data_IF_758029150998
#
_entry.id   IF_758029150998
#
_cell.length_a   1.000
_cell.length_b   1.000
_cell.length_c   1.000
_cell.angle_alpha   90.00
_cell.angle_beta   90.00
_cell.angle_gamma   90.00
#
_symmetry.space_group_name_H-M   'P 1'
#
loop_
_entity.id
_entity.type
_entity.pdbx_description
1 polymer ?
#
# COMPACT_ATOMS: atom_id res chain seq x y z
N UNK A 1 26.70 -18.33 59.57
CA UNK A 1 27.24 -17.16 59.31
C UNK A 1 26.02 -16.26 58.45
N UNK A 2 25.75 -15.51 59.35
CA UNK A 2 24.56 -14.31 59.36
C UNK A 2 25.13 -12.98 59.27
N UNK A 3 24.85 -12.19 58.40
CA UNK A 3 24.61 -10.49 58.36
C UNK A 3 24.23 -9.99 57.15
N UNK A 4 23.31 -9.44 56.74
CA UNK A 4 23.26 -8.64 57.57
C UNK A 4 22.39 -7.60 56.98
N UNK A 5 21.14 -7.05 57.52
CA UNK A 5 19.88 -5.41 57.00
C UNK A 5 21.04 -4.53 56.60
N UNK A 6 20.49 -3.49 55.45
CA UNK A 6 19.78 -2.29 55.57
C UNK A 6 19.75 -1.61 54.67
N UNK A 7 18.43 -1.24 54.23
CA UNK A 7 17.51 -0.13 54.53
C UNK A 7 17.43 0.70 53.89
N UNK A 8 16.20 1.53 53.28
CA UNK A 8 15.96 3.13 53.14
C UNK A 8 16.32 3.98 51.92
N UNK A 9 16.37 4.52 51.48
CA UNK A 9 14.77 5.78 51.87
C UNK A 9 14.08 6.88 50.39
N UNK A 10 12.99 7.08 51.38
CA UNK A 10 12.31 7.68 50.06
C UNK A 10 12.18 8.56 49.44
N UNK A 11 12.28 9.65 48.26
CA UNK A 11 11.58 11.09 48.50
C UNK A 11 10.45 11.46 47.67
N UNK A 12 9.36 11.59 47.58
CA UNK A 12 8.54 12.66 47.06
C UNK A 12 9.14 13.84 47.45
N UNK A 13 9.24 14.91 46.13
CA UNK A 13 8.71 16.51 46.31
C UNK A 13 7.53 16.93 44.95
N UNK A 14 6.85 17.27 45.14
CA UNK A 14 5.83 17.72 44.16
C UNK A 14 6.25 19.65 44.67
N UNK A 15 5.64 20.06 43.24
CA UNK A 15 5.56 21.32 43.61
C UNK A 15 6.36 22.41 42.74
N UNK A 16 6.06 23.61 41.73
CA UNK A 16 5.18 24.26 41.80
C UNK A 16 5.24 25.59 40.54
N UNK A 17 4.20 26.22 39.94
CA UNK A 17 4.08 27.11 38.61
C UNK A 17 4.86 28.08 39.12
N UNK A 18 5.06 28.73 37.87
CA UNK A 18 4.84 30.46 37.82
C UNK A 18 4.97 30.96 36.35
N UNK A 19 4.08 31.59 36.16
CA UNK A 19 4.09 32.63 34.94
C UNK A 19 4.68 33.48 34.31
N UNK A 20 4.91 33.84 33.05
CA UNK A 20 5.67 34.91 32.60
C UNK A 20 4.86 35.50 30.87
N UNK A 21 4.33 36.65 30.69
CA UNK A 21 3.70 37.01 29.81
C UNK A 21 5.32 37.86 29.29
N UNK A 22 5.38 38.22 28.08
CA UNK A 22 5.81 39.16 27.34
C UNK A 22 4.55 38.99 25.91
N UNK A 23 4.20 40.39 25.08
CA UNK A 23 3.96 40.66 24.16
C UNK A 23 4.35 42.37 23.80
N UNK A 24 4.86 42.47 22.23
CA UNK A 24 4.98 43.52 21.25
C UNK A 24 5.21 42.67 20.16
N UNK A 25 4.84 43.01 18.81
CA UNK A 25 4.42 43.77 17.95
C UNK A 25 4.81 44.34 16.77
N UNK A 26 4.21 44.33 16.03
CA UNK A 26 3.86 45.20 14.97
C UNK A 26 5.05 45.20 13.74
N UNK A 27 4.46 45.03 12.12
CA UNK A 27 4.99 45.39 10.84
C UNK A 27 5.56 44.61 9.75
N UNK A 28 5.32 44.16 8.88
CA UNK A 28 5.10 43.90 7.75
C UNK A 28 6.48 44.45 6.20
N UNK A 29 6.54 43.75 5.50
CA UNK A 29 6.88 44.22 3.96
C UNK A 29 8.37 43.45 3.57
N UNK A 30 8.89 43.20 2.50
CA UNK A 30 8.36 42.95 1.27
C UNK A 30 8.81 41.85 0.61
N UNK A 31 8.26 40.95 -0.67
CA UNK A 31 8.87 40.12 -1.91
C UNK A 31 9.96 39.72 -2.21
N UNK A 32 10.28 38.55 -2.62
CA UNK A 32 10.22 38.11 -4.21
C UNK A 32 10.13 36.39 -3.82
N UNK A 33 8.92 35.84 -4.35
CA UNK A 33 8.85 35.75 -5.81
C UNK A 33 9.19 34.25 -6.19
N UNK A 34 8.39 33.86 -7.50
CA UNK A 34 8.46 32.56 -8.26
C UNK A 34 7.63 31.30 -7.67
N UNK A 35 6.99 30.65 -7.94
CA UNK A 35 5.44 30.85 -8.96
C UNK A 35 4.68 29.24 -9.44
N UNK A 36 3.83 29.30 -8.92
CA UNK A 36 3.02 28.04 -9.25
C UNK A 36 2.28 28.41 -10.83
N UNK A 37 2.46 27.08 -11.01
CA UNK A 37 1.79 26.32 -12.42
C UNK A 37 0.82 25.56 -12.28
N UNK A 38 0.03 25.95 -12.71
CA UNK A 38 -1.78 25.13 -12.63
C UNK A 38 -2.05 24.63 -13.54
N UNK A 39 -2.35 23.35 -13.48
CA UNK A 39 -2.56 22.50 -14.93
C UNK A 39 -3.66 22.73 -15.84
N UNK A 40 -3.23 22.79 -17.05
CA UNK A 40 -4.31 22.90 -18.33
C UNK A 40 -3.55 22.35 -19.21
N UNK A 41 -4.35 21.12 -19.96
CA UNK A 41 -4.03 21.05 -21.49
C UNK A 41 -5.32 19.65 -21.00
N UNK A 42 -6.83 20.65 -21.15
CA UNK A 42 -7.60 20.41 -22.66
C UNK A 42 -7.58 19.63 -23.10
N UNK A 43 -8.62 18.58 -23.41
CA UNK A 43 -9.45 17.76 -23.74
C UNK A 43 -10.51 18.53 -25.16
N UNK A 44 -10.41 18.36 -26.42
CA UNK A 44 -11.87 18.56 -26.93
C UNK A 44 -12.17 18.03 -28.50
N UNK A 45 -12.87 16.91 -28.46
CA UNK A 45 -13.29 16.55 -30.16
C UNK A 45 -13.37 17.87 -30.86
N UNK A 46 -13.48 17.19 -32.46
CA UNK A 46 -14.43 16.21 -33.24
C UNK A 46 -14.13 16.74 -34.58
N UNK A 47 -14.52 15.49 -35.67
CA UNK A 47 -14.85 15.71 -37.15
C UNK A 47 -13.79 15.27 -38.26
N UNK A 48 -14.47 14.19 -38.84
CA UNK A 48 -14.64 13.83 -39.95
C UNK A 48 -14.31 14.80 -41.31
N UNK A 49 -13.40 14.08 -42.38
CA UNK A 49 -14.21 14.23 -44.02
C UNK A 49 -13.28 13.13 -45.04
N UNK A 50 -14.40 12.20 -45.40
CA UNK A 50 -14.62 10.88 -46.58
C UNK A 50 -13.38 11.26 -47.87
N UNK A 51 -13.12 10.05 -48.19
CA UNK A 51 -13.43 9.55 -49.72
C UNK A 51 -12.63 8.14 -50.19
N UNK A 52 -13.08 7.05 -50.30
CA UNK A 52 -13.55 6.32 -50.94
C UNK A 52 -12.47 5.40 -52.05
N UNK A 53 -12.74 4.42 -52.35
CA UNK A 53 -13.32 3.29 -53.18
C UNK A 53 -13.13 2.14 -52.76
N UNK A 54 -14.43 1.21 -53.54
CA UNK A 54 -15.17 -0.36 -53.38
C UNK A 54 -13.84 -1.57 -53.11
N UNK A 55 -13.99 -2.81 -52.65
CA UNK A 55 -13.95 -3.69 -53.64
C UNK A 55 -14.01 -5.21 -52.48
N UNK A 56 -14.76 -5.98 -52.39
CA UNK A 56 -14.72 -7.12 -51.51
C UNK A 56 -14.36 -8.44 -51.34
N UNK A 57 -14.80 -9.22 -50.29
CA UNK A 57 -14.66 -10.33 -50.57
C UNK A 57 -13.44 -10.98 -49.86
N UNK A 58 -13.44 -12.10 -49.14
CA UNK A 58 -12.45 -13.03 -48.84
C UNK A 58 -11.92 -13.23 -47.05
N UNK A 59 -12.34 -13.69 -46.08
CA UNK A 59 -11.60 -14.39 -45.31
C UNK A 59 -10.58 -15.77 -45.46
N UNK A 60 -9.50 -15.05 -44.66
CA UNK A 60 -8.33 -16.36 -45.10
C UNK A 60 -7.85 -16.63 -43.19
N UNK A 61 -9.11 -17.81 -42.86
CA UNK A 61 -8.91 -18.87 -41.91
C UNK A 61 -6.99 -19.31 -42.15
N UNK A 62 -6.74 -18.48 -41.32
CA UNK A 62 -4.86 -19.00 -41.48
C UNK A 62 -4.59 -18.51 -39.81
N UNK A 63 -4.78 -18.89 -38.79
CA UNK A 63 -3.93 -18.52 -37.86
C UNK A 63 -2.90 -19.54 -37.72
N UNK A 64 -1.69 -19.45 -38.07
CA UNK A 64 -0.74 -20.80 -37.90
C UNK A 64 -0.72 -21.39 -36.48
N UNK A 65 -1.13 -22.68 -37.11
CA UNK A 65 -0.97 -23.81 -35.67
C UNK A 65 0.56 -23.53 -35.05
N UNK A 66 0.43 -23.16 -34.00
CA UNK A 66 2.22 -23.18 -32.96
C UNK A 66 2.38 -24.36 -33.25
N UNK A 67 3.24 -25.27 -33.42
CA UNK A 67 3.00 -26.70 -33.64
C UNK A 67 3.25 -26.61 -32.16
N UNK A 68 2.64 -27.91 -31.59
CA UNK A 68 3.19 -28.05 -30.08
C UNK A 68 4.48 -29.03 -30.40
N UNK A 69 5.35 -28.71 -30.16
CA UNK A 69 6.16 -29.28 -29.78
C UNK A 69 6.31 -29.96 -28.88
N UNK A 70 6.40 -31.14 -28.88
CA UNK A 70 6.88 -32.20 -26.85
C UNK A 70 7.47 -31.36 -26.84
N UNK A 71 7.62 -31.23 -25.34
CA UNK A 71 8.41 -30.91 -24.70
C UNK A 71 9.35 -31.47 -24.25
N UNK A 72 10.95 -30.98 -25.02
CA UNK A 72 11.72 -31.82 -24.35
C UNK A 72 12.47 -31.93 -23.25
N UNK A 73 12.23 -32.73 -22.21
CA UNK A 73 12.63 -33.37 -20.83
C UNK A 73 14.28 -32.61 -20.92
N UNK A 74 14.02 -31.64 -19.54
CA UNK A 74 15.26 -31.13 -19.29
C UNK A 74 16.42 -31.95 -19.03
N UNK A 75 17.75 -31.74 -19.17
CA UNK A 75 18.43 -32.40 -19.01
C UNK A 75 19.77 -31.72 -18.51
N UNK A 76 20.80 -32.87 -17.73
CA UNK A 76 22.11 -32.08 -16.84
C UNK A 76 22.97 -31.62 -18.52
N UNK A 77 23.24 -30.49 -18.13
CA UNK A 77 24.33 -29.57 -19.05
C UNK A 77 23.44 -29.19 -20.43
N UNK A 78 21.97 -29.48 -20.31
CA UNK A 78 21.07 -27.99 -21.26
C UNK A 78 21.79 -26.67 -20.70
N UNK A 79 22.26 -25.92 -21.96
CA UNK A 79 22.60 -25.11 -21.81
C UNK A 79 21.53 -23.50 -22.47
N UNK A 80 21.31 -22.61 -22.31
CA UNK A 80 20.12 -21.21 -22.33
C UNK A 80 21.40 -20.02 -22.50
N UNK A 81 21.19 -19.00 -23.40
CA UNK A 81 21.27 -18.05 -23.55
C UNK A 81 21.01 -17.04 -22.34
N UNK A 82 20.00 -16.85 -21.74
CA UNK A 82 19.47 -16.77 -20.93
C UNK A 82 18.62 -16.72 -19.49
N UNK A 83 18.70 -16.58 -18.56
CA UNK A 83 17.52 -16.75 -17.32
C UNK A 83 16.20 -16.89 -17.57
N UNK A 84 15.65 -15.90 -18.45
CA UNK A 84 14.21 -16.13 -18.85
C UNK A 84 13.95 -17.17 -20.10
N UNK A 85 15.11 -17.19 -20.81
CA UNK A 85 14.57 -18.61 -21.37
C UNK A 85 14.87 -20.13 -21.05
N UNK A 86 15.93 -19.82 -20.53
CA UNK A 86 15.59 -21.09 -19.24
C UNK A 86 14.25 -21.64 -18.47
N UNK A 87 13.99 -20.40 -17.93
CA UNK A 87 12.22 -20.61 -16.75
C UNK A 87 11.30 -20.89 -17.89
N UNK A 88 11.25 -20.02 -19.14
CA UNK A 88 10.14 -20.15 -20.35
C UNK A 88 10.37 -21.92 -20.82
N UNK A 89 11.37 -22.73 -21.11
CA UNK A 89 11.48 -23.77 -21.20
C UNK A 89 11.29 -24.90 -19.86
N UNK A 90 11.76 -24.37 -18.77
CA UNK A 90 11.17 -25.21 -17.83
C UNK A 90 9.59 -25.15 -17.14
N UNK A 91 9.00 -23.67 -17.48
CA UNK A 91 7.52 -23.60 -17.42
C UNK A 91 7.14 -24.40 -18.64
N UNK A 92 7.01 -24.61 -19.82
CA UNK A 92 6.59 -25.67 -20.78
C UNK A 92 6.50 -27.17 -20.61
N UNK A 93 8.09 -27.48 -20.15
CA UNK A 93 7.86 -28.91 -19.17
C UNK A 93 7.12 -29.04 -18.16
N UNK A 94 6.98 -28.09 -17.41
CA UNK A 94 6.25 -28.51 -16.37
C UNK A 94 4.66 -28.62 -17.05
N UNK A 95 3.87 -27.70 -17.74
CA UNK A 95 3.10 -27.44 -17.67
C UNK A 95 2.26 -28.77 -18.96
N UNK A 96 3.91 -29.54 -19.55
CA UNK A 96 3.27 -30.51 -20.18
C UNK A 96 3.20 -31.79 -19.28
N UNK A 97 4.06 -31.42 -17.77
CA UNK A 97 4.37 -33.00 -16.72
C UNK A 97 2.70 -32.66 -16.38
N UNK A 98 2.49 -31.64 -16.00
CA UNK A 98 0.98 -31.20 -15.31
C UNK A 98 1.07 -30.97 -13.90
N UNK A 99 2.66 -30.27 -13.59
CA UNK A 99 2.26 -29.51 -12.44
C UNK A 99 3.03 -27.97 -12.89
N UNK A 100 2.40 -26.74 -11.87
CA UNK A 100 3.05 -25.63 -11.44
C UNK A 100 4.22 -25.63 -11.02
N UNK A 101 5.06 -24.87 -11.66
CA UNK A 101 6.75 -24.65 -10.97
C UNK A 101 6.48 -23.24 -10.51
N UNK A 102 7.81 -23.10 -9.29
CA UNK A 102 8.00 -21.46 -8.93
C UNK A 102 9.00 -21.04 -9.45
N UNK A 103 9.45 -20.21 -8.71
CA UNK A 103 10.53 -19.32 -8.72
C UNK A 103 11.12 -19.78 -7.22
N UNK A 104 12.39 -20.23 -6.66
CA UNK A 104 12.86 -20.37 -5.59
C UNK A 104 13.59 -19.69 -5.25
N UNK A 105 14.89 -20.47 -5.21
CA UNK A 105 16.21 -19.53 -4.41
C UNK A 105 16.79 -18.84 -6.05
N UNK A 106 17.12 -17.67 -5.63
CA UNK A 106 18.14 -16.73 -6.50
C UNK A 106 19.59 -16.77 -5.84
N UNK A 107 21.08 -17.33 -6.37
CA UNK A 107 22.11 -17.22 -5.86
C UNK A 107 22.77 -16.11 -6.52
N UNK A 108 23.41 -15.14 -6.15
CA UNK A 108 24.41 -14.31 -5.88
C UNK A 108 25.57 -14.57 -6.07
N UNK A 109 26.61 -13.38 -7.06
CA UNK A 109 28.02 -13.52 -7.01
C UNK A 109 28.29 -12.88 -5.53
N UNK A 110 29.72 -13.68 -4.27
CA UNK A 110 29.89 -12.34 -3.69
C UNK A 110 30.60 -11.34 -3.94
N UNK A 111 31.12 -10.92 -4.79
CA UNK A 111 32.08 -10.83 -5.64
C UNK A 111 31.41 -9.41 -6.74
N UNK A 112 30.60 -9.51 -6.95
CA UNK A 112 30.11 -8.54 -7.66
C UNK A 112 28.29 -8.23 -7.69
N UNK A 113 27.82 -9.05 -6.82
CA UNK A 113 26.17 -9.35 -6.92
C UNK A 113 25.54 -9.95 -7.95
N UNK A 114 26.26 -9.94 -9.05
CA UNK A 114 25.21 -10.75 -9.97
C UNK A 114 24.58 -12.24 -9.93
N UNK A 115 23.84 -12.06 -10.38
CA UNK A 115 23.02 -13.68 -10.42
C UNK A 115 23.94 -14.79 -11.38
N UNK A 116 24.32 -16.07 -10.43
CA UNK A 116 25.13 -16.59 -10.80
C UNK A 116 24.20 -18.19 -10.71
N UNK A 117 23.11 -18.20 -10.46
CA UNK A 117 22.12 -19.31 -10.12
C UNK A 117 20.63 -19.16 -9.99
N UNK A 118 19.81 -20.08 -10.62
CA UNK A 118 18.81 -20.11 -9.97
C UNK A 118 17.93 -21.16 -9.86
N UNK A 119 17.30 -21.76 -8.85
CA UNK A 119 16.09 -22.63 -8.16
C UNK A 119 14.81 -22.78 -9.47
N UNK A 120 14.20 -23.43 -9.97
CA UNK A 120 13.29 -23.34 -10.18
C UNK A 120 12.47 -24.60 -9.61
N UNK A 121 11.47 -24.81 -8.75
CA UNK A 121 10.72 -26.15 -8.08
C UNK A 121 9.62 -26.75 -8.52
N UNK A 122 8.65 -26.96 -7.98
CA UNK A 122 7.37 -27.52 -7.85
C UNK A 122 6.77 -26.50 -6.81
N UNK A 123 5.27 -25.97 -7.25
CA UNK A 123 4.77 -24.93 -6.35
C UNK A 123 4.27 -25.86 -4.87
N UNK A 124 4.07 -27.27 -5.06
CA UNK A 124 4.27 -28.34 -3.58
C UNK A 124 5.41 -28.38 -3.25
N UNK A 125 6.97 -27.84 -3.59
CA UNK A 125 8.28 -28.17 -2.77
C UNK A 125 8.06 -27.98 -1.65
N UNK A 126 8.87 -28.84 -0.59
CA UNK A 126 8.79 -28.29 0.66
C UNK A 126 8.33 -28.67 1.92
N UNK A 127 8.24 -28.30 2.86
CA UNK A 127 7.02 -28.06 3.89
C UNK A 127 7.20 -27.00 4.60
N UNK A 128 6.16 -25.93 5.08
CA UNK A 128 5.82 -24.66 5.67
C UNK A 128 6.12 -24.53 7.14
N UNK A 129 7.60 -23.72 7.45
CA UNK A 129 7.84 -23.96 8.93
C UNK A 129 6.73 -23.76 9.35
N UNK A 130 5.65 -24.26 10.67
CA UNK A 130 4.89 -23.40 11.68
C UNK A 130 5.62 -21.68 12.21
N UNK A 131 4.64 -21.18 11.70
CA UNK A 131 5.20 -19.60 11.66
C UNK A 131 4.32 -19.85 13.39
N UNK A 132 5.55 -19.09 14.31
CA UNK A 132 5.44 -18.90 15.69
C UNK A 132 4.13 -17.55 16.05
N UNK A 133 4.06 -16.71 15.57
CA UNK A 133 3.50 -15.48 15.23
C UNK A 133 2.03 -15.91 15.86
N UNK A 134 1.45 -15.36 16.85
CA UNK A 134 -0.03 -15.18 17.17
C UNK A 134 -1.22 -15.03 16.27
N UNK A 135 -2.30 -16.27 16.50
CA UNK A 135 -2.89 -16.39 15.01
C UNK A 135 -4.00 -15.43 15.07
N UNK A 136 -3.26 -13.99 14.78
CA UNK A 136 -4.42 -13.29 14.29
C UNK A 136 -4.70 -12.98 12.62
N UNK A 137 -3.95 -13.61 11.89
CA UNK A 137 -3.86 -13.72 10.80
C UNK A 137 -4.37 -15.29 9.89
N UNK A 138 -5.48 -15.12 9.54
CA UNK A 138 -6.23 -16.37 8.82
C UNK A 138 -4.64 -16.95 7.89
N UNK A 139 -4.88 -18.37 8.40
CA UNK A 139 -3.76 -18.95 7.53
C UNK A 139 -4.08 -19.99 6.66
N UNK A 140 -3.51 -19.57 5.56
CA UNK A 140 -3.85 -19.95 4.16
C UNK A 140 -3.68 -21.32 4.52
N UNK A 141 -4.79 -22.49 3.69
CA UNK A 141 -4.30 -23.73 3.60
C UNK A 141 -2.98 -24.45 3.15
N UNK A 142 -2.17 -24.96 3.64
CA UNK A 142 -0.83 -26.04 3.86
C UNK A 142 -1.51 -26.77 2.31
N UNK A 143 -0.04 -25.67 1.61
CA UNK A 143 -0.22 -26.69 -0.18
C UNK A 143 1.02 -27.29 -0.64
N UNK A 144 1.90 -27.14 0.78
CA UNK A 144 2.97 -27.88 0.41
C UNK A 144 3.34 -29.43 1.15
N UNK A 145 3.55 -30.26 0.16
CA UNK A 145 3.38 -31.85 0.41
C UNK A 145 4.92 -32.33 0.63
N UNK A 146 6.27 -31.48 0.44
CA UNK A 146 7.64 -31.95 0.69
C UNK A 146 7.62 -32.52 -1.00
N UNK A 147 7.52 -32.27 -1.49
CA UNK A 147 7.62 -32.30 -3.39
C UNK A 147 8.85 -31.73 -3.51
N UNK A 148 9.77 -32.86 -4.54
CA UNK A 148 11.68 -32.92 -4.35
C UNK A 148 11.55 -32.20 -6.43
N UNK A 149 10.71 -32.32 -6.68
CA UNK A 149 10.85 -31.80 -8.43
C UNK A 149 11.72 -30.28 -8.61
N UNK A 150 12.61 -30.49 -9.27
CA UNK A 150 13.75 -29.01 -9.60
C UNK A 150 13.97 -29.40 -10.37
N UNK A 151 14.81 -27.96 -10.86
CA UNK A 151 16.12 -27.79 -11.70
C UNK A 151 16.55 -26.38 -11.65
N UNK A 152 17.93 -26.71 -11.39
CA UNK A 152 18.66 -25.58 -10.89
C UNK A 152 19.57 -25.21 -11.65
N UNK A 153 19.96 -24.21 -12.44
CA UNK A 153 20.86 -23.30 -13.08
C UNK A 153 22.11 -22.62 -12.57
N UNK A 154 22.73 -22.62 -13.21
CA UNK A 154 24.07 -22.41 -13.09
C UNK A 154 24.66 -20.81 -14.08
N UNK A 155 25.05 -19.91 -13.71
CA UNK A 155 25.63 -19.25 -14.90
C UNK A 155 27.23 -19.71 -15.26
N UNK A 156 27.74 -19.81 -16.51
CA UNK A 156 28.79 -20.16 -16.80
C UNK A 156 29.62 -18.98 -16.90
N UNK A 157 31.01 -18.77 -17.01
CA UNK A 157 31.60 -17.74 -17.45
C UNK A 157 32.10 -17.54 -18.79
N UNK A 158 30.91 -18.21 -19.40
CA UNK A 158 30.71 -17.79 -20.92
C UNK A 158 29.43 -16.91 -21.29
N UNK A 159 28.82 -16.26 -19.95
CA UNK A 159 27.87 -15.94 -19.99
C UNK A 159 26.51 -16.52 -19.79
N UNK A 160 26.55 -17.90 -20.20
CA UNK A 160 25.32 -18.98 -20.89
C UNK A 160 24.84 -19.72 -19.88
N UNK A 161 23.50 -19.97 -19.42
CA UNK A 161 22.68 -20.26 -18.41
C UNK A 161 22.70 -21.85 -18.57
N UNK A 162 23.28 -22.77 -17.64
CA UNK A 162 23.52 -24.79 -17.54
C UNK A 162 22.93 -25.06 -16.80
N UNK A 163 21.68 -26.44 -16.91
CA UNK A 163 21.61 -26.87 -16.18
C UNK A 163 22.75 -27.85 -15.22
N UNK A 164 22.42 -27.54 -13.91
CA UNK A 164 23.47 -28.33 -12.89
C UNK A 164 22.38 -29.65 -12.44
N UNK A 165 21.23 -29.45 -12.09
CA UNK A 165 20.43 -30.06 -11.03
C UNK A 165 19.29 -30.59 -12.06
N UNK A 166 18.69 -31.85 -12.17
CA UNK A 166 17.06 -31.74 -12.73
C UNK A 166 16.79 -33.39 -11.83
N UNK A 167 15.30 -33.09 -11.30
CA UNK A 167 14.77 -33.98 -10.55
C UNK A 167 13.50 -33.95 -10.83
N UNK A 168 13.23 -35.21 -11.46
CA UNK A 168 11.58 -35.00 -12.09
C UNK A 168 10.95 -35.73 -10.79
N UNK A 169 11.73 -36.53 -10.19
CA UNK A 169 10.44 -37.03 -9.36
C UNK A 169 9.33 -36.42 -8.48
N UNK A 170 8.01 -36.36 -8.22
CA UNK A 170 6.93 -35.51 -7.85
C UNK A 170 6.34 -36.71 -6.82
N UNK A 171 6.66 -36.36 -5.12
CA UNK A 171 5.81 -36.99 -3.98
C UNK A 171 4.25 -36.62 -4.06
N UNK A 172 3.87 -36.24 -5.50
CA UNK A 172 2.33 -35.94 -5.16
C UNK A 172 2.06 -36.68 -6.83
N UNK A 173 0.73 -36.48 -6.78
CA UNK A 173 -0.39 -36.60 -8.26
C UNK A 173 -0.01 -35.39 -8.44
N UNK A 174 0.10 -35.40 -9.91
CA UNK A 174 0.58 -34.51 -11.22
C UNK A 174 -1.20 -33.83 -11.25
N UNK A 175 -1.50 -32.89 -10.85
CA UNK A 175 -2.77 -32.26 -11.05
C UNK A 175 -3.50 -31.61 -12.30
N UNK A 176 -2.69 -31.88 -13.65
CA UNK A 176 -3.14 -31.45 -14.85
C UNK A 176 -2.68 -32.59 -15.72
N UNK A 177 -4.07 -33.33 -16.10
CA UNK A 177 -3.57 -34.32 -17.49
C UNK A 177 -3.46 -33.63 -18.50
N UNK A 178 -2.67 -34.12 -18.75
CA UNK A 178 -2.32 -33.78 -20.36
C UNK A 178 -4.02 -33.41 -21.42
N UNK A 179 -4.36 -32.55 -22.01
CA UNK A 179 -5.81 -32.10 -22.41
C UNK A 179 -6.93 -30.88 -21.74
N UNK A 180 -6.79 -30.99 -21.24
CA UNK A 180 -7.69 -29.55 -20.36
C UNK A 180 -7.00 -27.82 -20.94
N UNK A 181 -7.79 -26.97 -21.30
CA UNK A 181 -7.15 -26.11 -21.39
C UNK A 181 -6.52 -25.21 -20.37
N UNK A 182 -5.25 -24.53 -20.77
CA UNK A 182 -4.17 -24.13 -19.85
C UNK A 182 -4.83 -22.12 -19.57
N UNK A 183 -6.03 -21.36 -20.06
CA UNK A 183 -6.29 -20.57 -19.58
C UNK A 183 -6.30 -19.78 -18.85
N UNK A 184 -6.36 -21.08 -17.22
CA UNK A 184 -6.50 -19.99 -15.74
C UNK A 184 -4.95 -19.80 -15.24
N UNK A 185 -4.01 -20.16 -15.44
CA UNK A 185 -2.71 -20.00 -14.39
C UNK A 185 -1.57 -19.59 -14.57
N UNK A 186 -1.69 -18.95 -15.76
CA UNK A 186 -0.21 -18.13 -16.36
C UNK A 186 -0.16 -16.89 -15.21
N UNK A 187 -1.47 -16.38 -15.02
CA UNK A 187 -1.61 -15.26 -14.97
C UNK A 187 -1.50 -14.93 -13.20
N UNK A 188 -1.51 -16.18 -12.55
CA UNK A 188 -1.22 -16.01 -11.05
C UNK A 188 -0.29 -16.94 -10.32
N UNK A 189 0.79 -16.61 -10.76
CA UNK A 189 2.19 -17.21 -10.18
C UNK A 189 2.97 -15.66 -9.82
N UNK A 190 2.38 -14.24 -10.65
CA UNK A 190 2.55 -13.17 -9.66
C UNK A 190 1.08 -13.22 -9.26
N UNK A 191 1.03 -12.79 -8.05
CA UNK A 191 -0.21 -12.29 -7.07
C UNK A 191 -0.15 -10.80 -8.11
N UNK A 192 -1.18 -10.58 -9.06
CA UNK A 192 -0.85 -9.18 -10.51
C UNK A 192 -0.91 -8.04 -9.25
N UNK A 193 0.09 -7.55 -9.04
CA UNK A 193 0.72 -6.38 -8.68
C UNK A 193 -0.35 -5.28 -9.01
N UNK A 194 -0.63 -4.98 -9.70
CA UNK A 194 -2.00 -4.32 -10.23
C UNK A 194 -3.30 -4.78 -10.15
N UNK A 195 -3.70 -6.12 -9.31
CA UNK A 195 -5.32 -6.13 -8.84
C UNK A 195 -4.85 -5.88 -7.45
N UNK A 196 -3.93 -6.25 -6.84
CA UNK A 196 -3.61 -5.94 -5.22
C UNK A 196 -3.72 -4.29 -5.24
N UNK A 197 -3.13 -3.57 -6.43
CA UNK A 197 -2.70 -1.91 -5.95
C UNK A 197 -4.25 -1.46 -6.54
N UNK A 198 -5.38 -1.91 -7.18
CA UNK A 198 -6.44 -2.09 -7.97
C UNK A 198 -7.27 -2.09 -5.98
N UNK A 199 -7.08 -3.43 -5.88
CA UNK A 199 -7.69 -3.85 -4.33
C UNK A 199 -7.26 -2.73 -3.43
N UNK A 200 -6.63 -2.62 -3.27
CA UNK A 200 -5.70 -1.49 -1.99
C UNK A 200 -6.44 -0.05 -2.38
N UNK A 201 -6.26 0.40 -3.52
CA UNK A 201 -7.04 1.76 -4.10
C UNK A 201 -8.14 1.92 -3.70
N UNK A 202 -9.15 1.08 -4.11
CA UNK A 202 -10.21 1.22 -3.76
C UNK A 202 -10.58 0.98 -2.22
N UNK A 203 -10.09 0.00 -1.33
CA UNK A 203 -9.89 0.43 0.19
C UNK A 203 -9.55 1.19 0.69
N UNK A 204 -8.56 1.84 -0.07
CA UNK A 204 -7.93 3.52 0.40
C UNK A 204 -9.23 4.73 0.25
N UNK A 205 -9.75 4.09 -1.10
CA UNK A 205 -10.82 4.84 -1.63
C UNK A 205 -12.01 5.31 -0.40
N UNK A 206 -12.28 4.06 -0.18
CA UNK A 206 -13.45 4.03 0.46
C UNK A 206 -12.93 4.79 2.23
N UNK A 207 -12.27 4.58 2.88
CA UNK A 207 -11.47 4.81 3.80
C UNK A 207 -11.49 6.44 3.82
N UNK A 208 -11.03 6.91 2.70
CA UNK A 208 -11.14 8.28 2.49
C UNK A 208 -12.53 9.26 2.37
N UNK A 209 -13.09 8.34 1.74
CA UNK A 209 -14.82 8.91 2.02
C UNK A 209 -15.33 8.33 3.27
N UNK A 210 -15.18 7.46 3.98
CA UNK A 210 -15.23 7.35 5.39
C UNK A 210 -14.77 8.87 6.66
N UNK A 211 -13.87 8.77 6.21
CA UNK A 211 -13.00 9.51 6.91
C UNK A 211 -13.57 11.54 6.56
N UNK A 212 -13.64 11.37 5.26
CA UNK A 212 -14.18 12.83 5.17
C UNK A 212 -15.39 12.66 5.46
N UNK A 213 -16.61 11.82 5.73
CA UNK A 213 -17.75 11.63 6.03
C UNK A 213 -17.33 12.52 7.85
N UNK A 214 -16.66 11.59 8.41
CA UNK A 214 -15.91 11.96 9.89
C UNK A 214 -16.26 13.33 9.92
N UNK A 215 -15.14 13.87 9.50
CA UNK A 215 -14.14 15.34 9.13
C UNK A 215 -15.68 16.13 9.04
N UNK A 216 -16.53 16.14 8.43
CA UNK A 216 -17.74 16.93 8.02
C UNK A 216 -18.81 16.50 9.22
N UNK A 217 -19.08 15.91 10.01
CA UNK A 217 -19.81 15.65 11.59
C UNK A 217 -18.66 16.23 12.48
N UNK A 218 -17.80 16.62 12.72
CA UNK A 218 -16.75 17.11 13.56
C UNK A 218 -16.59 18.49 13.06
N UNK A 219 -16.96 19.04 11.82
CA UNK A 219 -16.92 20.32 11.43
C UNK A 219 -18.94 20.77 11.87
N UNK A 220 -19.48 20.36 11.80
CA UNK A 220 -21.07 20.47 11.98
C UNK A 220 -21.17 20.64 13.60
N UNK A 221 -20.25 19.83 14.30
CA UNK A 221 -20.44 20.19 15.62
C UNK A 221 -19.77 21.44 16.35
N UNK A 222 -19.17 21.50 15.72
CA UNK A 222 -17.86 22.83 15.97
C UNK A 222 -18.94 23.72 15.44
N UNK A 223 -18.93 24.14 14.37
CA UNK A 223 -19.83 25.32 13.88
C UNK A 223 -21.09 25.57 15.09
N UNK A 224 -21.87 24.63 15.30
CA UNK A 224 -23.07 24.95 16.60
C UNK A 224 -22.41 25.00 17.74
N UNK A 225 -21.14 24.57 18.27
CA UNK A 225 -20.95 25.27 19.72
C UNK A 225 -20.37 26.70 19.68
N UNK A 226 -19.98 26.75 18.21
CA UNK A 226 -19.37 28.59 17.63
C UNK A 226 -20.48 29.45 18.00
N UNK A 227 -21.46 28.83 17.35
CA UNK A 227 -22.66 29.80 17.46
C UNK A 227 -23.69 29.80 18.82
N UNK A 228 -23.37 28.57 19.38
CA UNK A 228 -24.10 28.92 20.88
C UNK A 228 -23.00 29.56 21.55
N UNK A 229 -21.69 29.37 21.21
CA UNK A 229 -20.91 30.51 22.44
C UNK A 229 -21.07 31.81 21.97
N UNK A 230 -21.49 32.24 20.39
CA UNK A 230 -21.57 33.58 20.28
C UNK A 230 -22.73 34.04 20.57
N UNK A 231 -24.08 33.16 20.74
CA UNK A 231 -25.23 33.35 21.17
C UNK A 231 -25.20 33.35 22.78
N UNK A 232 -24.44 32.65 23.59
CA UNK A 232 -24.52 33.12 25.16
C UNK A 232 -23.73 34.03 25.19
N UNK A 233 -22.31 34.58 24.30
CA UNK A 233 -22.22 35.95 24.40
C UNK A 233 -22.43 37.68 24.65
N UNK A 234 -23.44 37.27 23.20
CA UNK A 234 -24.04 38.36 23.14
C UNK A 234 -25.11 38.26 24.18
N UNK A 235 -26.17 37.34 24.74
CA UNK A 235 -26.76 37.24 25.80
C UNK A 235 -26.35 38.28 27.21
N UNK A 236 -25.12 37.39 27.39
CA UNK A 236 -24.21 38.19 28.37
C UNK A 236 -23.74 39.50 28.56
N UNK A 237 -23.43 39.82 27.15
CA UNK A 237 -22.89 41.23 26.85
C UNK A 237 -24.25 41.99 26.98
N UNK A 238 -25.72 41.83 26.38
CA UNK A 238 -26.58 42.40 27.05
C UNK A 238 -27.02 42.82 28.78
N UNK A 239 -26.58 41.65 29.30
CA UNK A 239 -26.92 41.71 30.32
C UNK A 239 -26.03 42.54 31.14
N UNK A 240 -24.92 42.65 30.78
CA UNK A 240 -23.66 43.70 31.32
C UNK A 240 -24.28 45.06 30.73
N UNK A 241 -24.68 45.13 29.59
CA UNK A 241 -24.66 46.58 29.45
C UNK A 241 -26.18 47.11 29.84
N UNK A 242 -27.41 46.42 30.33
CA UNK A 242 -28.17 46.97 31.16
C UNK A 242 -27.86 46.88 32.33
N UNK A 243 -27.09 46.02 33.43
CA UNK A 243 -26.27 46.73 34.39
C UNK A 243 -25.88 47.52 34.47
N UNK A 244 -24.73 48.27 33.43
CA UNK A 244 -24.14 49.09 33.68
C UNK A 244 -25.10 50.61 33.12
N UNK A 245 -25.96 50.37 32.47
CA UNK A 245 -27.40 51.31 32.47
C UNK A 245 -27.75 52.01 33.88
N UNK A 246 -28.19 51.09 34.40
CA UNK A 246 -28.61 50.83 35.33
C UNK A 246 -27.93 51.19 36.80
N UNK A 247 -26.54 51.20 36.50
CA UNK A 247 -25.69 51.24 37.12
C UNK A 247 -25.52 53.31 37.41
N UNK A 248 -25.51 53.76 35.68
CA UNK A 248 -25.32 54.93 35.32
C UNK A 248 -26.43 55.61 35.94
N UNK A 249 -27.64 55.09 35.80
CA UNK A 249 -28.96 56.28 36.18
C UNK A 249 -28.97 56.19 37.88
N UNK A 250 -28.17 55.11 38.20
CA UNK A 250 -28.42 55.34 40.06
C UNK A 250 -27.38 56.44 40.63
N UNK A 251 -26.22 56.91 39.61
CA UNK A 251 -24.94 57.66 39.81
C UNK A 251 -25.35 58.73 39.42
N UNK A 252 -26.32 58.76 38.53
CA UNK A 252 -26.73 60.32 38.29
C UNK A 252 -27.64 60.82 38.98
N UNK A 253 -28.90 59.79 39.47
CA UNK A 253 -29.81 60.07 40.47
C UNK A 253 -28.83 60.50 42.12
N UNK A 254 -28.22 59.89 41.89
CA UNK A 254 -27.44 60.20 43.54
C UNK A 254 -26.61 61.04 43.92
N UNK A 255 -25.97 61.58 42.07
CA UNK A 255 -25.55 63.30 41.89
C UNK A 255 -26.27 64.19 41.96
N UNK A 256 -28.21 63.82 41.70
CA UNK A 256 -28.66 65.02 41.55
C UNK A 256 -29.74 65.06 42.82
N UNK A 257 -29.56 64.32 43.19
CA UNK A 257 -29.99 64.64 45.11
C UNK A 257 -28.79 65.19 46.00
N UNK A 258 -27.64 64.77 45.67
CA UNK A 258 -26.69 65.48 46.78
C UNK A 258 -26.46 66.78 46.08
N UNK A 259 -26.87 67.62 45.21
CA UNK A 259 -27.34 68.71 44.55
C UNK A 259 -28.44 69.83 44.99
N UNK A 260 -29.33 68.98 45.51
CA UNK A 260 -30.24 69.46 46.04
C UNK A 260 -30.42 69.95 47.31
N UNK A 261 -29.75 69.07 48.31
CA UNK A 261 -29.29 68.96 49.71
C UNK A 261 -28.21 70.12 50.16
N UNK A 262 -27.49 70.70 49.58
CA UNK A 262 -26.33 71.87 49.13
C UNK A 262 -27.39 73.61 48.94
#
# INVERSE_FOLDING_TARGET
MEFGIDGSTNDEIEANATMGEVSSSIADENKTDDSLFDLVYKQDQDDNITQDSSGGDTIPSAIPAVSVVPADEPYVGQEFDSEAAAHVFYNAYATSVGFIMRVSKLSRSRRDGTAIGRSLVCNKEGYRIPDKREKIVRQRTETRVGCRAMIMLRKVTSGKWVVTKFVKEHTHPLALLPGKGRKGFIYEQYPNEHDKIRELSQQLALEKRRSATYKRHLELLFEHIDEHNDSLSKRIQHIVDNVKEMETKEQESHRSIQLLTN
#
